data_IF_540395744082
#
_entry.id   IF_540395744082
#
_cell.length_a   1.000
_cell.length_b   1.000
_cell.length_c   1.000
_cell.angle_alpha   90.00
_cell.angle_beta   90.00
_cell.angle_gamma   90.00
#
_symmetry.space_group_name_H-M   'P 1'
#
loop_
_entity.id
_entity.type
_entity.pdbx_description
1 polymer ?
#
# COMPACT_ATOMS: atom_id res chain seq x y z
N UNK A 1 44.20 -12.47 -2.34
CA UNK A 1 43.39 -11.31 -1.23
C UNK A 1 42.32 -11.25 -1.85
N UNK A 2 40.96 -11.74 -1.35
CA UNK A 2 39.84 -11.53 -1.73
C UNK A 2 39.19 -10.14 -0.59
N UNK A 3 39.25 -9.50 -1.89
CA UNK A 3 38.62 -8.20 -2.15
C UNK A 3 37.59 -8.68 -2.20
N UNK A 4 36.22 -8.18 -1.60
CA UNK A 4 34.93 -8.27 -2.14
C UNK A 4 34.10 -9.42 -1.13
N UNK A 5 32.87 -9.28 -0.30
CA UNK A 5 31.81 -9.91 -0.51
C UNK A 5 31.83 -9.69 1.44
N UNK A 6 32.44 -8.84 2.22
CA UNK A 6 31.87 -8.74 3.40
C UNK A 6 30.45 -8.21 3.61
N UNK A 7 29.71 -7.33 2.56
CA UNK A 7 28.28 -7.61 2.27
C UNK A 7 27.59 -8.69 2.66
N UNK A 8 27.82 -9.51 1.70
CA UNK A 8 27.44 -10.62 1.55
C UNK A 8 27.98 -11.78 2.40
N UNK A 9 29.03 -11.78 3.10
CA UNK A 9 28.77 -12.42 4.61
C UNK A 9 27.76 -11.57 5.72
N UNK A 10 27.12 -10.47 5.73
CA UNK A 10 26.28 -10.00 6.58
C UNK A 10 24.93 -10.63 6.12
N UNK A 11 24.72 -10.44 4.85
CA UNK A 11 24.29 -10.88 4.20
C UNK A 11 23.49 -12.67 4.55
N UNK A 12 24.39 -13.24 4.24
CA UNK A 12 24.46 -14.88 4.55
C UNK A 12 24.77 -15.71 6.14
N UNK A 13 24.99 -14.36 7.03
CA UNK A 13 24.46 -14.68 8.35
C UNK A 13 23.10 -14.08 8.71
N UNK A 14 22.77 -13.21 8.63
CA UNK A 14 21.25 -12.57 8.75
C UNK A 14 20.20 -13.90 7.96
N UNK A 15 20.52 -14.24 6.95
CA UNK A 15 19.88 -15.21 6.12
C UNK A 15 19.61 -16.35 6.84
N UNK A 16 21.08 -16.89 7.20
CA UNK A 16 21.42 -18.00 8.06
C UNK A 16 20.86 -18.09 9.51
N UNK A 17 20.96 -16.85 10.42
CA UNK A 17 20.06 -16.87 11.44
C UNK A 17 18.66 -16.66 11.78
N UNK A 18 17.85 -15.97 10.46
CA UNK A 18 16.53 -15.94 9.99
C UNK A 18 16.05 -17.14 9.95
N UNK A 19 16.63 -18.36 9.03
CA UNK A 19 16.41 -19.79 8.61
C UNK A 19 16.57 -20.50 9.39
N UNK A 20 17.49 -20.41 10.65
CA UNK A 20 17.34 -21.37 11.63
C UNK A 20 16.40 -21.43 12.51
N UNK A 21 15.99 -19.69 12.83
CA UNK A 21 15.24 -19.39 13.88
C UNK A 21 13.75 -20.29 13.52
N UNK A 22 13.18 -21.04 14.22
CA UNK A 22 11.82 -21.32 14.02
C UNK A 22 10.64 -20.48 14.69
N UNK A 23 11.18 -19.71 15.96
CA UNK A 23 10.48 -18.55 16.50
C UNK A 23 9.79 -17.52 15.85
N UNK A 24 11.37 -17.00 14.73
CA UNK A 24 11.46 -15.84 13.91
C UNK A 24 10.38 -16.19 12.51
N UNK A 25 10.51 -17.10 11.91
CA UNK A 25 9.75 -17.86 10.78
C UNK A 25 8.01 -17.30 11.41
N UNK A 26 7.33 -18.22 12.70
CA UNK A 26 6.59 -17.98 13.05
C UNK A 26 5.95 -17.03 13.10
N UNK A 27 6.92 -16.22 13.99
CA UNK A 27 6.70 -14.57 14.18
C UNK A 27 6.72 -13.44 12.83
N UNK A 28 6.72 -13.67 11.94
CA UNK A 28 6.97 -13.53 10.57
C UNK A 28 5.49 -13.92 10.50
N UNK A 29 5.30 -15.28 10.11
CA UNK A 29 3.67 -15.57 9.36
C UNK A 29 3.05 -14.51 10.60
N UNK A 30 2.60 -14.26 12.07
CA UNK A 30 1.76 -13.85 12.36
C UNK A 30 1.97 -11.97 11.77
N UNK A 31 2.97 -11.70 11.75
CA UNK A 31 3.12 -10.41 10.98
C UNK A 31 2.36 -10.31 9.66
N UNK A 32 2.26 -11.18 8.93
CA UNK A 32 1.87 -11.33 7.53
C UNK A 32 0.33 -11.56 7.85
N UNK A 33 -0.26 -12.00 8.78
CA UNK A 33 -1.96 -12.37 8.82
C UNK A 33 -1.63 -11.43 9.43
N UNK A 34 -1.51 -10.53 10.69
CA UNK A 34 -2.00 -9.20 10.94
C UNK A 34 -1.84 -8.19 10.04
N UNK A 35 -1.01 -7.96 9.07
CA UNK A 35 -0.87 -7.07 8.06
C UNK A 35 -2.57 -6.94 7.24
N UNK A 36 -2.20 -8.76 6.52
CA UNK A 36 -3.43 -8.85 6.27
C UNK A 36 -4.76 -8.79 6.51
N UNK A 37 -5.26 -9.12 8.22
CA UNK A 37 -6.54 -8.55 8.52
C UNK A 37 -6.32 -6.89 8.37
N UNK A 38 -5.17 -6.27 8.67
CA UNK A 38 -5.13 -4.93 8.98
C UNK A 38 -5.60 -3.93 7.60
N UNK A 39 -4.97 -5.06 6.25
CA UNK A 39 -5.39 -3.76 5.51
C UNK A 39 -6.78 -4.33 4.87
N UNK A 40 -7.01 -5.64 5.16
CA UNK A 40 -8.97 -6.25 5.06
C UNK A 40 -9.72 -5.34 5.68
N UNK A 41 -9.43 -4.84 7.08
CA UNK A 41 -10.11 -4.24 7.89
C UNK A 41 -10.14 -2.69 7.01
N UNK A 42 -9.10 -2.16 7.00
CA UNK A 42 -9.25 -1.02 6.64
C UNK A 42 -9.56 -0.72 4.80
N UNK A 43 -9.03 -1.77 4.27
CA UNK A 43 -9.69 -1.98 2.93
C UNK A 43 -11.61 -1.83 3.00
N UNK A 44 -12.51 -2.87 3.73
CA UNK A 44 -13.87 -2.98 4.27
C UNK A 44 -14.20 -1.76 4.65
N UNK A 45 -13.33 -1.45 5.69
CA UNK A 45 -14.30 0.08 6.71
C UNK A 45 -13.90 1.04 5.93
N UNK A 46 -12.81 1.65 5.74
CA UNK A 46 -12.49 2.62 5.06
C UNK A 46 -12.88 2.74 3.38
N UNK A 47 -12.69 1.91 2.62
CA UNK A 47 -13.11 1.59 1.41
C UNK A 47 -14.56 1.97 0.49
N UNK A 48 -15.51 0.88 1.20
CA UNK A 48 -16.97 1.30 1.00
C UNK A 48 -17.57 2.51 1.27
N UNK A 49 -17.16 3.44 2.69
CA UNK A 49 -17.69 4.12 2.99
C UNK A 49 -16.87 5.83 2.25
N UNK A 50 -15.35 5.53 1.71
CA UNK A 50 -15.10 6.63 0.67
C UNK A 50 -15.43 6.21 -0.71
N UNK A 51 -15.99 5.16 -1.06
CA UNK A 51 -16.61 5.12 -2.33
C UNK A 51 -18.24 5.14 -2.36
N UNK A 52 -19.09 4.86 -2.09
CA UNK A 52 -20.16 4.05 -1.83
C UNK A 52 -20.83 5.60 -0.83
N UNK A 53 -19.98 6.46 -0.57
CA UNK A 53 -20.97 7.55 0.30
C UNK A 53 -21.18 8.88 -0.45
N UNK A 54 -21.04 8.67 -2.16
CA UNK A 54 -21.88 10.06 -2.94
C UNK A 54 -22.31 9.53 -4.01
N UNK A 55 -21.64 8.66 -4.76
CA UNK A 55 -22.22 8.23 -6.30
C UNK A 55 -22.23 6.85 -6.58
N UNK A 56 -23.48 6.49 -6.93
CA UNK A 56 -24.05 4.54 -7.55
C UNK A 56 -22.84 4.43 -8.65
N UNK A 57 -21.73 5.04 -9.29
CA UNK A 57 -21.20 4.59 -10.48
C UNK A 57 -19.69 5.68 -10.48
N UNK A 58 -18.65 4.88 -10.31
CA UNK A 58 -17.25 5.67 -10.14
C UNK A 58 -17.15 6.64 -11.40
N UNK A 59 -17.55 6.28 -12.95
CA UNK A 59 -17.58 6.71 -13.92
C UNK A 59 -18.11 7.71 -14.13
N UNK A 60 -18.95 8.10 -13.44
CA UNK A 60 -20.52 9.41 -13.67
C UNK A 60 -19.24 10.36 -13.00
N UNK A 61 -18.95 10.36 -11.51
CA UNK A 61 -17.97 11.37 -10.76
C UNK A 61 -16.61 11.55 -11.20
N UNK A 62 -15.87 10.88 -11.94
CA UNK A 62 -14.73 11.23 -12.92
C UNK A 62 -15.15 12.00 -13.97
N UNK A 63 -16.52 11.82 -14.79
CA UNK A 63 -16.88 12.85 -15.80
C UNK A 63 -17.17 14.24 -15.67
N UNK A 64 -17.85 13.70 -13.92
CA UNK A 64 -18.13 15.34 -13.40
C UNK A 64 -17.12 16.02 -12.97
N UNK A 65 -15.98 15.56 -12.18
CA UNK A 65 -14.71 16.40 -11.88
C UNK A 65 -13.86 16.74 -13.52
N UNK A 66 -13.73 15.99 -13.64
CA UNK A 66 -13.50 16.39 -15.45
C UNK A 66 -13.74 17.12 -15.74
N UNK A 67 -15.45 17.72 -16.17
CA UNK A 67 -15.85 19.03 -16.55
C UNK A 67 -15.55 20.05 -15.70
N UNK A 68 -15.42 20.03 -14.36
CA UNK A 68 -15.53 20.65 -13.20
C UNK A 68 -13.93 21.36 -13.53
N UNK A 69 -12.72 20.60 -13.71
CA UNK A 69 -11.29 21.11 -13.85
C UNK A 69 -11.35 21.74 -15.10
N UNK A 70 -12.19 21.04 -16.64
CA UNK A 70 -11.91 21.55 -17.58
C UNK A 70 -12.90 22.97 -18.01
N UNK A 71 -13.38 23.46 -17.47
CA UNK A 71 -14.33 24.83 -17.33
C UNK A 71 -12.99 25.42 -17.06
N UNK A 72 -12.34 26.38 -17.94
CA UNK A 72 -11.25 26.97 -18.02
C UNK A 72 -11.53 28.28 -17.29
N UNK A 73 -11.25 28.83 -16.18
CA UNK A 73 -11.58 29.59 -15.39
C UNK A 73 -12.09 30.91 -16.20
N UNK A 74 -13.07 30.99 -16.42
CA UNK A 74 -13.54 32.56 -17.59
C UNK A 74 -13.09 33.43 -16.37
N UNK A 75 -11.95 34.24 -16.70
CA UNK A 75 -11.73 35.57 -16.47
C UNK A 75 -12.92 36.47 -16.04
N UNK A 76 -13.64 36.55 -14.87
CA UNK A 76 -14.28 37.49 -14.81
C UNK A 76 -13.49 38.87 -14.75
N UNK A 77 -13.83 39.01 -16.13
CA UNK A 77 -13.48 41.19 -16.39
C UNK A 77 -14.76 41.35 -17.45
N UNK A 78 -15.43 41.73 -16.21
CA UNK A 78 -16.57 42.70 -16.29
C UNK A 78 -16.56 43.07 -14.80
#
# INVERSE_FOLDING_TARGET
MRKGNMLSKIYSFYYDGFKSMTVGKKLWGIIFIKLFIMFAVLKMFFFPNYLNTTFNTDTEKADHVMNQLLRPVQKDGQ
#
